data_IF_300031262134
#
_entry.id   IF_300031262134
#
_cell.length_a   1.000
_cell.length_b   1.000
_cell.length_c   1.000
_cell.angle_alpha   90.00
_cell.angle_beta   90.00
_cell.angle_gamma   90.00
#
_symmetry.space_group_name_H-M   'P 1'
#
loop_
_entity.id
_entity.type
_entity.pdbx_description
1 polymer ?
#
# COMPACT_ATOMS: atom_id res chain seq x y z
N UNK A 1 -2.56 -9.64 5.82
CA UNK A 1 -1.45 -10.11 6.48
C UNK A 1 -0.05 -9.61 6.88
N UNK A 2 0.36 -9.41 7.47
CA UNK A 2 1.06 -8.83 8.72
C UNK A 2 2.43 -9.55 8.42
N UNK A 3 3.74 -8.89 7.50
CA UNK A 3 4.79 -9.82 7.17
C UNK A 3 5.86 -8.88 8.81
N UNK A 4 6.27 -9.76 9.76
CA UNK A 4 7.74 -9.28 10.91
C UNK A 4 9.27 -9.71 10.51
N UNK A 5 10.18 -8.73 10.36
CA UNK A 5 11.31 -9.17 10.32
C UNK A 5 12.13 -8.29 11.57
N UNK A 6 13.02 -9.02 12.08
CA UNK A 6 13.50 -8.41 13.07
C UNK A 6 15.10 -9.13 13.73
N UNK A 7 15.71 -8.44 14.20
CA UNK A 7 16.86 -8.70 14.14
C UNK A 7 17.25 -9.77 15.24
N UNK A 8 16.73 -9.99 15.75
CA UNK A 8 16.52 -11.35 16.90
C UNK A 8 15.28 -12.10 16.68
N UNK A 9 15.17 -13.59 16.70
CA UNK A 9 14.46 -14.44 16.95
C UNK A 9 13.43 -13.99 17.96
N UNK A 10 13.71 -13.45 19.54
CA UNK A 10 12.94 -12.59 20.39
C UNK A 10 12.29 -11.56 20.52
N UNK A 11 12.63 -10.62 19.27
CA UNK A 11 12.38 -9.55 19.22
C UNK A 11 10.78 -10.01 17.78
N UNK A 12 11.16 -10.98 16.65
CA UNK A 12 10.47 -10.95 16.02
C UNK A 12 8.84 -11.99 16.85
N UNK A 13 9.19 -12.37 17.76
CA UNK A 13 8.30 -13.06 18.27
C UNK A 13 7.46 -12.26 19.10
N UNK A 14 8.28 -11.32 19.99
CA UNK A 14 7.25 -10.28 20.74
C UNK A 14 6.75 -9.21 20.10
N UNK A 15 7.53 -8.68 18.40
CA UNK A 15 6.54 -7.81 17.70
C UNK A 15 5.36 -9.00 16.81
N UNK A 16 5.56 -10.47 16.40
CA UNK A 16 4.64 -10.77 15.82
C UNK A 16 2.87 -10.99 17.15
N UNK A 17 3.59 -11.25 18.69
CA UNK A 17 2.37 -11.33 19.42
C UNK A 17 1.94 -10.26 19.72
N UNK A 18 2.51 -9.12 19.91
CA UNK A 18 1.32 -7.26 19.74
C UNK A 18 0.89 -7.17 18.14
N UNK A 19 1.72 -7.55 17.44
CA UNK A 19 0.61 -7.08 15.98
C UNK A 19 -0.55 -8.14 15.91
N UNK A 20 -0.65 -9.48 16.70
CA UNK A 20 -1.40 -10.36 16.35
C UNK A 20 -1.90 -11.39 15.50
N UNK A 21 -2.83 -12.13 15.50
CA UNK A 21 -2.91 -13.47 14.80
C UNK A 21 -2.83 -13.36 13.08
N UNK A 22 -2.24 -12.36 12.32
CA UNK A 22 -2.42 -11.91 11.06
C UNK A 22 -1.14 -11.83 10.80
N UNK A 23 -0.09 -11.64 11.94
CA UNK A 23 1.30 -11.65 11.56
C UNK A 23 2.33 -12.72 11.35
N UNK A 24 2.85 -12.98 10.99
CA UNK A 24 3.90 -13.65 10.15
C UNK A 24 5.45 -13.38 9.92
N UNK A 25 6.15 -14.48 11.08
CA UNK A 25 7.59 -13.90 11.11
C UNK A 25 8.26 -14.46 9.81
N UNK A 26 9.04 -13.62 9.42
CA UNK A 26 9.73 -13.89 8.09
C UNK A 26 11.33 -14.43 8.47
N UNK A 27 11.78 -14.94 7.53
CA UNK A 27 13.33 -15.54 8.26
C UNK A 27 14.30 -14.76 7.62
N UNK A 28 14.22 -13.99 6.73
CA UNK A 28 15.14 -13.12 6.11
C UNK A 28 14.79 -11.69 4.93
N UNK A 29 15.50 -11.11 4.54
CA UNK A 29 15.42 -10.28 4.10
C UNK A 29 14.39 -10.19 2.43
N UNK A 30 14.87 -11.48 1.50
CA UNK A 30 14.95 -11.82 0.87
C UNK A 30 13.23 -11.87 0.89
N UNK A 31 12.38 -12.91 1.63
CA UNK A 31 11.30 -12.78 1.86
C UNK A 31 10.48 -11.78 2.34
N UNK A 32 11.20 -11.02 3.38
CA UNK A 32 10.62 -9.60 3.71
C UNK A 32 10.14 -8.55 2.41
N UNK A 33 11.40 -8.97 1.30
CA UNK A 33 10.72 -7.59 0.72
C UNK A 33 10.22 -8.14 -0.55
N UNK A 34 10.03 -9.44 -0.95
CA UNK A 34 9.94 -10.55 -2.27
C UNK A 34 9.41 -10.67 -2.22
N UNK A 35 8.92 -11.74 -0.89
CA UNK A 35 7.64 -12.58 -0.78
C UNK A 35 6.35 -12.18 -1.45
N UNK A 36 5.83 -13.80 -2.06
CA UNK A 36 5.04 -13.55 -2.91
C UNK A 36 3.54 -13.25 -2.02
N UNK A 37 3.64 -13.73 -1.27
CA UNK A 37 2.07 -13.56 -0.15
C UNK A 37 1.47 -12.61 -0.19
N UNK A 38 0.51 -12.10 -0.14
CA UNK A 38 -0.43 -11.35 0.40
C UNK A 38 -0.21 -10.02 1.17
N UNK A 39 0.21 -9.10 1.49
CA UNK A 39 1.24 -8.68 2.46
C UNK A 39 0.61 -6.99 2.53
N UNK A 40 -0.05 -6.79 3.52
CA UNK A 40 -0.70 -5.68 3.37
C UNK A 40 0.04 -4.22 5.02
N UNK A 41 1.18 -4.91 5.53
CA UNK A 41 1.60 -3.98 6.00
C UNK A 41 2.83 -5.04 6.63
N UNK A 42 4.48 -4.38 6.91
CA UNK A 42 5.37 -4.62 6.96
C UNK A 42 5.82 -3.68 8.24
N UNK A 43 6.84 -4.66 9.17
CA UNK A 43 6.82 -4.41 10.76
C UNK A 43 8.68 -5.06 10.54
N UNK A 44 9.35 -3.85 10.76
CA UNK A 44 10.82 -4.33 10.57
C UNK A 44 11.14 -4.25 12.46
N UNK A 45 11.48 -5.21 13.02
CA UNK A 45 12.53 -4.91 14.30
C UNK A 45 13.51 -4.61 14.47
N UNK A 46 13.84 -3.70 14.59
CA UNK A 46 15.80 -3.36 15.10
C UNK A 46 16.19 -2.81 16.28
N UNK A 47 17.08 -3.08 17.03
CA UNK A 47 17.25 -2.26 18.36
C UNK A 47 18.64 -1.41 18.32
N UNK A 48 18.75 -1.15 18.97
CA UNK A 48 20.39 0.13 18.83
C UNK A 48 21.64 -0.89 19.13
N UNK A 49 22.66 -0.79 18.76
CA UNK A 49 22.75 -0.08 16.94
C UNK A 49 22.04 -0.84 16.14
N UNK A 50 21.93 -0.13 14.71
CA UNK A 50 21.46 -0.64 13.89
C UNK A 50 22.13 -0.68 12.83
N UNK A 51 22.25 -2.06 12.28
CA UNK A 51 23.31 -2.62 11.30
C UNK A 51 23.17 -1.81 9.89
N UNK A 52 24.01 -1.73 9.13
CA UNK A 52 24.12 -1.00 7.97
C UNK A 52 23.01 -1.95 6.95
N UNK A 53 22.79 -3.15 7.05
CA UNK A 53 21.85 -3.96 6.37
C UNK A 53 20.64 -3.92 6.69
N UNK A 54 20.52 -3.13 7.69
CA UNK A 54 19.37 -2.90 7.96
C UNK A 54 19.15 -1.42 6.93
N UNK A 55 19.56 -0.68 6.92
CA UNK A 55 19.43 0.53 6.43
C UNK A 55 19.50 0.21 4.69
N UNK A 56 20.79 -0.66 4.00
CA UNK A 56 19.82 -1.09 3.02
C UNK A 56 18.62 -1.80 2.80
N UNK A 57 18.12 -2.73 3.76
CA UNK A 57 16.86 -3.29 3.65
C UNK A 57 16.12 -2.47 3.21
N UNK A 58 15.84 -0.99 4.25
CA UNK A 58 14.75 0.40 3.81
C UNK A 58 15.04 1.00 3.27
N UNK A 59 16.25 0.95 2.38
CA UNK A 59 16.05 1.68 0.99
C UNK A 59 15.36 0.31 -0.21
N UNK A 60 15.56 -0.70 0.16
CA UNK A 60 15.08 -1.66 -0.94
C UNK A 60 13.17 -1.97 -0.72
N UNK A 61 12.87 -1.70 -0.03
CA UNK A 61 11.57 -1.27 0.54
C UNK A 61 10.71 -0.38 0.00
N UNK A 62 11.26 0.61 0.25
CA UNK A 62 11.05 2.13 -0.47
C UNK A 62 11.33 1.93 -1.84
N UNK A 63 12.14 1.48 -2.75
CA UNK A 63 12.12 0.69 -3.72
C UNK A 63 10.85 0.09 -4.26
N UNK A 64 10.87 -1.25 -3.93
CA UNK A 64 10.22 -1.94 -4.23
C UNK A 64 8.64 -1.82 -3.65
N UNK A 65 8.32 -1.63 -2.18
CA UNK A 65 6.92 -1.86 -1.62
C UNK A 65 6.68 -0.41 -1.19
N UNK A 66 6.52 0.71 -2.01
CA UNK A 66 5.81 1.70 -1.57
C UNK A 66 4.27 1.95 -0.88
N UNK A 67 3.94 1.14 -1.56
CA UNK A 67 2.64 0.87 -1.15
C UNK A 67 1.82 0.14 0.08
N UNK A 68 3.03 -0.59 -0.50
CA UNK A 68 2.64 -1.59 1.88
C UNK A 68 3.33 -0.31 2.96
N UNK A 69 2.67 -0.09 3.87
CA UNK A 69 3.12 0.55 4.97
C UNK A 69 3.93 -0.11 5.96
N UNK A 70 4.90 -0.32 6.26
CA UNK A 70 6.16 -0.43 6.66
C UNK A 70 6.39 0.50 8.11
N UNK A 71 6.33 -0.30 8.79
CA UNK A 71 6.11 0.41 10.80
C UNK A 71 8.08 -0.20 11.57
N UNK A 72 8.31 0.92 12.42
CA UNK A 72 9.69 0.86 12.29
C UNK A 72 9.45 0.01 13.79
N UNK A 73 9.66 -1.31 14.53
CA UNK A 73 10.22 -1.08 15.80
C UNK A 73 11.83 -0.79 16.53
N UNK A 74 11.36 0.07 17.44
CA UNK A 74 13.12 0.53 18.11
C UNK A 74 12.96 0.39 19.25
N UNK A 75 14.08 0.85 19.70
CA UNK A 75 14.40 1.48 21.25
C UNK A 75 14.07 2.91 21.41
N UNK A 76 13.30 3.27 22.27
CA UNK A 76 14.15 4.81 22.41
C UNK A 76 15.08 5.44 22.68
N UNK A 77 16.19 5.54 21.64
CA UNK A 77 17.53 5.41 21.69
C UNK A 77 17.13 6.69 20.68
N UNK A 78 17.79 8.24 21.02
CA UNK A 78 18.12 9.28 19.85
C UNK A 78 18.66 8.85 19.08
N UNK A 79 19.98 8.10 18.73
CA UNK A 79 20.93 7.56 17.97
C UNK A 79 20.23 6.92 16.94
N UNK A 80 19.26 5.83 17.38
CA UNK A 80 18.43 4.96 16.48
C UNK A 80 17.44 5.96 15.42
N UNK A 81 16.22 6.57 16.14
CA UNK A 81 16.30 7.75 16.10
C UNK A 81 16.70 8.59 14.68
N UNK A 82 17.54 9.35 14.98
CA UNK A 82 18.35 9.82 14.19
C UNK A 82 18.85 9.55 12.74
N UNK A 83 19.39 7.98 12.93
CA UNK A 83 19.74 7.29 11.76
C UNK A 83 18.57 6.37 10.74
N UNK A 84 17.37 6.67 11.62
CA UNK A 84 16.20 6.88 10.64
C UNK A 84 15.74 7.70 9.78
N UNK A 85 15.92 9.02 10.57
CA UNK A 85 15.12 10.23 9.81
C UNK A 85 15.10 10.69 8.45
N UNK A 86 15.93 9.56 7.60
CA UNK A 86 15.63 9.75 6.21
C UNK A 86 14.77 8.51 5.84
N UNK A 87 14.36 7.64 6.46
CA UNK A 87 13.68 6.27 5.90
C UNK A 87 12.10 7.31 6.11
N UNK A 88 11.61 6.41 5.13
CA UNK A 88 10.16 6.31 4.75
C UNK A 88 9.08 5.58 5.36
N UNK A 89 8.98 5.30 6.64
CA UNK A 89 8.46 4.14 7.48
C UNK A 89 6.95 5.09 7.56
N UNK A 90 5.88 4.60 7.61
CA UNK A 90 4.52 5.02 7.81
C UNK A 90 4.20 5.23 9.18
N UNK A 91 5.22 4.29 10.17
CA UNK A 91 5.28 4.96 11.75
C UNK A 91 6.51 4.25 12.59
N UNK A 92 6.63 4.49 13.29
CA UNK A 92 7.54 4.39 14.66
C UNK A 92 6.93 3.82 15.50
N UNK A 93 6.99 2.18 16.48
CA UNK A 93 6.14 2.14 17.64
C UNK A 93 7.31 1.85 18.30
N UNK A 94 7.71 1.84 19.44
CA UNK A 94 8.65 1.25 20.36
C UNK A 94 8.49 -0.08 21.26
N UNK A 95 9.90 -0.97 21.19
CA UNK A 95 10.22 -1.99 22.26
C UNK A 95 8.88 -1.92 23.69
N UNK A 96 8.97 -0.75 24.24
CA UNK A 96 8.60 -0.31 25.55
C UNK A 96 7.51 -0.81 25.63
N UNK A 97 6.31 -0.02 24.64
CA UNK A 97 4.98 0.30 24.84
C UNK A 97 4.14 -0.92 23.22
N UNK A 98 5.16 -2.01 22.90
CA UNK A 98 4.99 -2.31 21.98
C UNK A 98 2.99 -3.17 22.15
N UNK A 99 3.08 -3.55 22.92
CA UNK A 99 1.49 -3.90 23.49
C UNK A 99 0.82 -3.16 23.73
N UNK A 100 0.67 -1.70 23.27
CA UNK A 100 -0.27 -0.63 23.86
C UNK A 100 -0.90 0.28 22.36
N UNK A 101 0.73 0.45 21.92
CA UNK A 101 0.68 1.35 20.41
C UNK A 101 1.01 0.54 19.03
N UNK A 102 1.64 -0.72 19.31
CA UNK A 102 1.81 -1.37 17.93
C UNK A 102 0.33 -1.58 16.65
N UNK A 103 -0.97 -2.22 18.01
CA UNK A 103 -2.05 -2.63 16.99
C UNK A 103 -2.70 -1.08 16.74
N UNK A 104 -2.48 -0.04 16.56
CA UNK A 104 -2.84 1.66 16.41
C UNK A 104 -2.04 2.23 15.52
N UNK A 105 -0.76 1.52 15.87
CA UNK A 105 -0.10 2.57 14.92
C UNK A 105 -0.37 1.46 13.28
N UNK A 106 -0.51 0.14 13.65
CA UNK A 106 -0.30 -0.80 12.10
C UNK A 106 -2.06 -0.19 11.37
N UNK A 107 -2.94 -0.07 12.48
CA UNK A 107 -4.56 0.39 11.73
C UNK A 107 -4.22 1.77 11.01
N UNK A 108 -3.74 2.66 11.90
CA UNK A 108 -3.38 3.89 11.69
C UNK A 108 -2.60 3.97 10.05
N UNK A 109 -1.82 3.22 10.00
CA UNK A 109 -0.26 2.96 8.79
C UNK A 109 -1.46 2.24 7.74
N UNK A 110 -2.10 1.12 7.75
CA UNK A 110 -3.05 0.69 6.57
C UNK A 110 -4.26 1.59 6.24
N UNK A 111 -4.94 2.51 7.30
CA UNK A 111 -5.50 3.18 6.97
C UNK A 111 -4.95 4.54 5.82
N UNK A 112 -3.61 4.71 6.41
CA UNK A 112 -2.91 6.02 5.31
C UNK A 112 -2.72 5.27 3.94
N UNK A 113 -3.11 4.27 3.27
CA UNK A 113 -2.89 3.87 2.34
C UNK A 113 -3.79 3.51 1.35
N UNK A 114 -4.36 4.44 0.22
CA UNK A 114 -5.44 5.01 -0.03
C UNK A 114 -6.33 3.61 -1.01
N UNK A 115 -5.34 2.57 -1.35
CA UNK A 115 -5.36 1.49 -1.88
C UNK A 115 -6.26 0.33 -1.30
N UNK A 116 -5.98 0.53 0.44
CA UNK A 116 -6.72 -0.62 1.52
C UNK A 116 -7.97 0.03 1.87
N UNK A 117 -7.62 1.74 2.33
CA UNK A 117 -8.55 1.99 2.49
C UNK A 117 -9.94 2.18 1.27
N UNK A 118 -10.02 2.26 0.19
CA UNK A 118 -10.43 1.98 -1.14
C UNK A 118 -11.16 0.72 -0.98
N UNK A 119 -10.30 -0.46 -0.57
CA UNK A 119 -10.71 -1.77 -0.63
C UNK A 119 -11.76 -2.13 0.75
N UNK A 120 -11.12 -1.30 2.05
CA UNK A 120 -12.67 -1.13 3.05
C UNK A 120 -13.71 -0.63 2.75
N UNK A 121 -14.15 0.22 1.83
CA UNK A 121 -14.73 0.87 1.73
C UNK A 121 -15.38 0.12 0.53
N UNK A 122 -15.06 -0.65 -0.64
CA UNK A 122 -15.10 -1.48 -1.39
C UNK A 122 -16.31 -2.53 -0.14
N UNK A 123 -15.35 -2.64 0.42
CA UNK A 123 -15.95 -3.90 1.27
C UNK A 123 -17.43 -3.73 2.34
N UNK A 124 -17.30 -3.03 2.62
CA UNK A 124 -18.66 -2.18 3.29
C UNK A 124 -19.74 -1.70 2.11
N UNK A 125 -19.56 -1.36 1.05
CA UNK A 125 -20.65 -1.26 -0.27
C UNK A 125 -21.56 -2.34 -0.69
N UNK A 126 -22.61 -1.73 -0.79
CA UNK A 126 -23.41 -2.21 -1.14
C UNK A 126 -23.67 -2.93 -2.64
N UNK A 127 -22.56 -3.62 -2.79
CA UNK A 127 -22.35 -4.40 -4.41
C UNK A 127 -23.19 -5.50 -4.53
N UNK A 128 -23.18 -6.47 -5.63
CA UNK A 128 -23.45 -7.69 -6.28
C UNK A 128 -22.68 -8.34 -5.30
N UNK A 129 -22.62 -9.61 -4.45
CA UNK A 129 -22.26 -10.46 -4.23
C UNK A 129 -20.76 -10.80 -4.68
N UNK A 130 -20.73 -11.71 -6.03
CA UNK A 130 -19.18 -11.30 -6.58
C UNK A 130 -18.61 -10.04 -6.62
N UNK A 131 -18.75 -8.38 -6.74
CA UNK A 131 -17.73 -7.63 -6.81
C UNK A 131 -17.42 -7.68 -5.08
N UNK A 132 -18.61 -7.75 -4.09
CA UNK A 132 -17.89 -7.57 -2.78
C UNK A 132 -17.07 -8.13 -2.18
N UNK A 133 -16.75 -9.03 -3.23
CA UNK A 133 -15.28 -9.79 -3.01
C UNK A 133 -14.12 -9.73 -3.85
N UNK A 134 -14.32 -8.98 -5.07
CA UNK A 134 -13.53 -9.36 -6.04
C UNK A 134 -12.79 -7.51 -6.11
N UNK A 135 -13.34 -6.55 -5.83
CA UNK A 135 -13.12 -5.46 -5.55
C UNK A 135 -12.35 -4.75 -3.96
N UNK A 136 -12.31 -5.71 -3.13
CA UNK A 136 -11.71 -5.21 -2.40
C UNK A 136 -10.30 -5.96 -2.50
N UNK A 137 -10.48 -7.61 -2.73
CA UNK A 137 -9.24 -8.39 -3.38
C UNK A 137 -8.55 -7.91 -4.21
N UNK A 138 -8.42 -6.96 -5.44
CA UNK A 138 -7.95 -6.29 -6.15
C UNK A 138 -7.21 -5.02 -5.86
N UNK A 139 -8.11 -4.49 -5.06
CA UNK A 139 -7.39 -3.40 -4.37
C UNK A 139 -6.38 -3.49 -3.90
N UNK A 140 -6.67 -4.47 -2.72
CA UNK A 140 -5.19 -4.88 -1.72
C UNK A 140 -4.62 -5.80 -2.43
N UNK A 141 -4.26 -6.47 -3.49
CA UNK A 141 -3.52 -7.16 -4.30
C UNK A 141 -3.25 -5.87 -5.35
N UNK A 142 -3.49 -4.89 -5.63
CA UNK A 142 -2.87 -3.85 -6.26
C UNK A 142 -1.53 -2.58 -5.24
N UNK A 143 -1.54 -3.17 -4.38
CA UNK A 143 -0.80 -2.65 -3.38
C UNK A 143 0.54 -3.02 -3.70
N UNK A 144 0.91 -4.61 -4.17
CA UNK A 144 1.72 -5.08 -4.41
C UNK A 144 1.60 -5.72 -5.26
N UNK A 145 1.09 -6.95 -5.84
CA UNK A 145 0.76 -7.37 -7.17
C UNK A 145 -0.11 -7.62 -7.54
N UNK A 146 -0.49 -6.50 -8.15
CA UNK A 146 -1.76 -6.48 -9.04
C UNK A 146 -2.45 -7.26 -9.58
N UNK A 147 -3.90 -7.89 -9.65
CA UNK A 147 -3.81 -9.28 -10.28
C UNK A 147 -4.25 -8.79 -12.08
N UNK A 148 -3.58 -9.89 -12.84
CA UNK A 148 -2.83 -9.62 -14.02
C UNK A 148 -4.28 -9.99 -14.75
N UNK A 149 -5.30 -10.96 -14.53
CA UNK A 149 -6.20 -11.33 -15.50
C UNK A 149 -7.73 -11.40 -14.66
N UNK A 150 -8.98 -11.51 -15.65
CA UNK A 150 -10.04 -11.81 -14.67
C UNK A 150 -9.98 -13.75 -14.29
N UNK A 151 -9.27 -14.39 -14.78
CA UNK A 151 -9.17 -15.35 -14.36
C UNK A 151 -8.43 -15.59 -13.43
N UNK A 152 -7.30 -14.50 -12.78
CA UNK A 152 -6.28 -14.97 -11.86
C UNK A 152 -7.59 -14.52 -10.58
N UNK A 153 -8.29 -13.27 -10.68
CA UNK A 153 -8.89 -12.79 -9.99
C UNK A 153 -10.16 -13.82 -9.21
N UNK A 154 -10.85 -14.48 -10.64
CA UNK A 154 -11.77 -15.72 -10.40
C UNK A 154 -11.76 -16.69 -9.46
N UNK A 155 -10.16 -17.40 -9.88
CA UNK A 155 -9.34 -18.47 -9.18
C UNK A 155 -9.24 -17.64 -7.49
N UNK A 156 -9.08 -16.64 -7.70
CA UNK A 156 -8.96 -16.01 -5.81
C UNK A 156 -9.85 -16.37 -5.42
N UNK A 157 -10.89 -15.41 -5.93
CA UNK A 157 -12.29 -15.24 -5.19
C UNK A 157 -13.29 -16.36 -5.44
N UNK A 158 -12.79 -17.33 -5.92
CA UNK A 158 -13.71 -18.46 -5.84
C UNK A 158 -15.10 -17.89 -6.19
N UNK A 159 -14.92 -17.36 -7.91
CA UNK A 159 -16.04 -17.25 -8.64
C UNK A 159 -15.76 -17.27 -10.31
N UNK A 160 -16.68 -17.74 -11.48
CA UNK A 160 -16.44 -18.24 -12.50
C UNK A 160 -16.44 -16.67 -12.94
N UNK A 161 -15.10 -16.51 -13.98
CA UNK A 161 -14.75 -15.13 -14.80
C UNK A 161 -15.91 -14.47 -15.48
N UNK A 162 -16.54 -15.29 -16.24
CA UNK A 162 -18.11 -14.87 -16.80
C UNK A 162 -19.05 -13.93 -15.32
N UNK A 163 -19.13 -14.87 -13.91
CA UNK A 163 -20.16 -14.05 -13.45
C UNK A 163 -19.60 -12.78 -12.88
N UNK A 164 -18.26 -12.30 -12.62
CA UNK A 164 -17.50 -11.51 -12.46
C UNK A 164 -17.70 -10.47 -13.55
N UNK A 165 -17.11 -10.86 -14.63
CA UNK A 165 -17.15 -9.94 -15.82
C UNK A 165 -18.57 -9.21 -16.30
N UNK A 166 -19.54 -10.24 -16.01
CA UNK A 166 -21.25 -10.20 -16.27
C UNK A 166 -21.23 -8.79 -14.83
N UNK A 167 -21.57 -9.54 -13.73
CA UNK A 167 -21.42 -8.80 -12.63
C UNK A 167 -21.28 -6.67 -12.80
N UNK A 168 -20.10 -6.78 -12.66
CA UNK A 168 -18.93 -5.44 -13.11
C UNK A 168 -19.58 -4.74 -14.32
N UNK A 169 -19.65 -5.30 -15.55
CA UNK A 169 -20.22 -4.54 -16.38
C UNK A 169 -21.62 -4.33 -16.10
N UNK A 170 -22.36 -5.10 -15.48
CA UNK A 170 -23.83 -4.79 -15.08
C UNK A 170 -23.75 -3.36 -14.16
N UNK A 171 -22.66 -3.75 -12.96
CA UNK A 171 -22.65 -2.42 -12.38
C UNK A 171 -22.38 -0.82 -13.32
N UNK A 172 -21.53 -1.37 -13.93
CA UNK A 172 -21.15 -0.37 -15.01
C UNK A 172 -22.19 0.27 -16.27
N UNK A 173 -23.51 -0.08 -16.08
CA UNK A 173 -24.32 0.16 -17.87
C UNK A 173 -23.42 -0.16 -18.93
N UNK A 174 -22.47 -1.35 -18.74
CA UNK A 174 -21.50 -1.54 -20.12
C UNK A 174 -20.98 -0.52 -20.34
N UNK A 175 -20.57 0.56 -19.72
CA UNK A 175 -19.42 1.57 -20.24
C UNK A 175 -17.90 1.16 -19.89
N UNK A 176 -17.87 0.06 -19.23
CA UNK A 176 -16.19 -0.34 -18.90
C UNK A 176 -16.59 -1.75 -18.14
N UNK A 177 -15.30 -2.30 -18.44
CA UNK A 177 -14.66 -4.09 -18.39
C UNK A 177 -13.68 -4.24 -16.43
N UNK A 178 -14.06 -4.99 -16.63
CA UNK A 178 -13.51 -6.12 -15.04
C UNK A 178 -11.91 -5.77 -15.34
N UNK A 179 -11.70 -6.29 -17.17
CA UNK A 179 -10.12 -6.26 -17.65
C UNK A 179 -9.75 -5.21 -17.62
N UNK A 180 -10.22 -3.66 -17.71
CA UNK A 180 -9.74 -2.29 -17.85
C UNK A 180 -9.29 -1.88 -16.47
N UNK A 181 -10.52 -1.68 -15.66
CA UNK A 181 -9.94 -1.75 -14.32
C UNK A 181 -9.00 -2.37 -13.68
N UNK A 182 -8.98 -3.66 -13.89
CA UNK A 182 -7.46 -4.25 -13.25
C UNK A 182 -6.06 -4.10 -14.25
N UNK A 183 -6.48 -3.39 -15.66
CA UNK A 183 -5.02 -2.64 -16.60
C UNK A 183 -5.27 -1.50 -15.67
N UNK A 184 -5.78 -0.74 -15.21
CA UNK A 184 -5.60 0.55 -14.50
C UNK A 184 -4.90 -0.12 -13.34
N UNK A 185 -5.38 -1.13 -12.26
CA UNK A 185 -4.31 -0.89 -11.16
C UNK A 185 -2.99 -1.39 -11.67
N UNK A 186 -2.52 -2.20 -12.64
CA UNK A 186 -1.70 -2.43 -13.45
C UNK A 186 -0.79 -1.00 -13.52
N UNK A 187 -1.15 -0.29 -14.13
CA UNK A 187 -0.64 1.12 -14.83
C UNK A 187 -0.05 1.74 -13.34
N UNK A 188 -1.32 2.20 -11.96
CA UNK A 188 -1.27 2.79 -11.02
C UNK A 188 0.08 2.19 -10.33
N UNK A 189 0.26 0.72 -10.18
CA UNK A 189 1.01 0.07 -9.68
C UNK A 189 2.52 0.16 -10.60
N UNK A 190 2.83 0.20 -12.20
CA UNK A 190 3.91 0.76 -12.48
C UNK A 190 4.21 1.83 -12.64
N UNK A 191 3.32 2.81 -12.64
CA UNK A 191 3.46 4.91 -12.06
C UNK A 191 4.21 4.78 -11.04
N UNK A 192 3.64 3.90 -9.98
CA UNK A 192 4.61 4.15 -8.72
C UNK A 192 5.75 3.13 -8.21
N UNK A 193 6.37 2.42 -8.89
CA UNK A 193 7.50 1.59 -9.11
C UNK A 193 8.26 2.96 -10.04
N UNK A 194 7.72 3.11 -10.70
CA UNK A 194 8.61 4.05 -11.92
C UNK A 194 9.29 5.27 -10.45
N UNK A 195 8.12 5.76 -9.98
CA UNK A 195 8.32 6.90 -9.23
C UNK A 195 9.39 6.67 -8.13
N UNK A 196 9.79 5.32 -8.03
CA UNK A 196 11.03 4.73 -6.83
C UNK A 196 11.86 5.06 -7.53
N UNK A 197 12.39 4.88 -8.11
CA UNK A 197 13.46 5.48 -9.28
C UNK A 197 14.02 3.76 -10.19
N UNK A 198 13.28 2.97 -9.97
CA UNK A 198 13.31 1.95 -11.16
C UNK A 198 12.98 2.41 -12.97
N UNK A 199 14.04 2.10 -13.60
CA UNK A 199 13.86 1.92 -14.71
C UNK A 199 12.46 0.71 -15.51
N UNK A 200 12.05 1.25 -16.61
CA UNK A 200 10.76 0.80 -17.34
C UNK A 200 11.10 -1.08 -17.25
N UNK A 201 12.45 -1.57 -17.58
CA UNK A 201 12.61 -3.04 -17.61
C UNK A 201 12.39 -3.99 -16.25
N UNK A 202 12.89 -2.84 -15.23
CA UNK A 202 12.82 -3.40 -13.79
C UNK A 202 11.36 -3.54 -13.42
N UNK A 203 10.91 -2.66 -13.88
CA UNK A 203 9.01 -2.36 -13.78
C UNK A 203 8.53 -3.42 -14.49
N UNK A 204 9.03 -3.67 -15.58
CA UNK A 204 8.15 -4.96 -16.09
C UNK A 204 8.69 -5.84 -15.70
N UNK A 205 9.66 -6.39 -15.49
CA UNK A 205 10.21 -7.79 -14.71
C UNK A 205 9.39 -8.06 -13.15
N UNK A 206 9.14 -6.89 -12.26
CA UNK A 206 8.76 -6.78 -11.25
C UNK A 206 7.20 -6.99 -11.29
N UNK A 207 6.18 -6.74 -12.44
CA UNK A 207 5.15 -6.99 -12.74
C UNK A 207 4.53 -7.87 -13.35
N UNK A 208 5.64 -8.81 -14.09
CA UNK A 208 5.63 -9.79 -14.96
C UNK A 208 4.68 -9.20 -16.18
N UNK A 209 5.51 -8.05 -16.55
CA UNK A 209 4.22 -8.36 -17.93
C UNK A 209 5.62 -7.49 -19.03
N UNK A 210 5.98 -7.80 -20.06
CA UNK A 210 6.63 -6.93 -21.10
C UNK A 210 6.28 -5.68 -21.45
N UNK A 211 7.37 -4.85 -21.30
CA UNK A 211 6.86 -3.19 -21.78
C UNK A 211 5.87 -2.75 -22.55
N UNK A 212 5.91 -3.54 -24.06
CA UNK A 212 4.88 -3.23 -24.75
C UNK A 212 3.40 -3.15 -24.58
N UNK A 213 3.47 -4.60 -23.58
CA UNK A 213 2.06 -4.77 -22.66
C UNK A 213 1.49 -3.27 -21.73
N UNK A 214 2.61 -3.21 -21.01
CA UNK A 214 2.40 -2.19 -19.74
C UNK A 214 2.08 -0.70 -20.94
N UNK A 215 2.64 -0.84 -21.94
CA UNK A 215 2.47 0.39 -23.20
C UNK A 215 1.06 0.22 -23.71
N UNK A 216 0.53 -0.42 -23.88
CA UNK A 216 -1.08 -1.04 -24.53
C UNK A 216 -1.54 -0.23 -23.31
N UNK A 217 -1.49 -0.73 -21.90
CA UNK A 217 -2.70 -0.90 -21.01
C UNK A 217 -2.80 0.43 -20.72
N UNK A 218 -1.37 1.39 -20.44
CA UNK A 218 -1.52 2.78 -20.79
C UNK A 218 -1.89 3.60 -21.45
N UNK A 219 -1.80 3.39 -22.45
CA UNK A 219 -2.71 4.06 -23.91
C UNK A 219 -4.24 3.79 -23.81
N UNK A 220 -4.55 2.61 -23.83
CA UNK A 220 -6.11 2.11 -23.35
C UNK A 220 -6.60 2.97 -22.19
N UNK A 221 -6.32 2.66 -21.02
CA UNK A 221 -6.86 3.61 -20.05
C UNK A 221 -6.43 5.14 -19.62
N UNK A 222 -5.12 6.07 -20.04
CA UNK A 222 -5.28 7.28 -20.15
C UNK A 222 -4.97 8.11 -21.43
N UNK A 223 -4.89 7.01 -22.55
CA UNK A 223 -4.45 7.77 -24.11
C UNK A 223 -3.01 7.83 -23.90
N UNK A 224 -2.35 7.92 -22.55
CA UNK A 224 -0.83 8.22 -22.97
C UNK A 224 0.29 7.09 -22.59
N UNK A 225 1.45 7.38 -23.36
CA UNK A 225 2.66 6.77 -23.54
C UNK A 225 3.37 6.40 -22.28
N UNK A 226 3.98 5.45 -21.73
CA UNK A 226 5.12 5.13 -20.70
C UNK A 226 5.67 6.68 -19.79
N UNK A 227 6.24 7.40 -21.17
CA UNK A 227 6.97 8.73 -20.75
C UNK A 227 6.46 9.32 -20.06
N UNK A 228 4.90 9.52 -20.81
CA UNK A 228 3.66 10.85 -20.54
C UNK A 228 3.14 10.44 -19.32
N UNK A 229 2.97 9.36 -18.85
CA UNK A 229 2.58 8.19 -17.75
C UNK A 229 3.38 9.05 -16.31
N UNK A 230 4.86 8.96 -16.19
CA UNK A 230 5.51 9.50 -15.37
C UNK A 230 5.21 10.86 -14.88
N UNK A 231 4.80 12.00 -16.43
CA UNK A 231 4.21 13.01 -15.47
C UNK A 231 3.28 13.06 -14.93
N UNK A 232 2.41 12.69 -14.96
CA UNK A 232 1.48 12.15 -14.39
C UNK A 232 1.09 12.19 -12.24
N UNK A 233 0.45 12.85 -11.55
CA UNK A 233 0.75 12.67 -10.22
C UNK A 233 0.19 11.35 -9.86
N UNK A 234 0.62 10.74 -9.28
CA UNK A 234 -0.02 9.31 -9.14
C UNK A 234 -1.71 9.67 -7.72
N UNK A 235 -1.74 10.87 -7.07
CA UNK A 235 -2.86 11.09 -7.15
C UNK A 235 -4.21 11.55 -8.05
N UNK A 236 -3.46 11.86 -8.96
CA UNK A 236 -4.60 12.21 -10.23
C UNK A 236 -5.01 10.70 -10.63
N UNK A 237 -3.97 10.10 -10.79
CA UNK A 237 -4.26 8.37 -11.82
C UNK A 237 -5.49 7.90 -10.68
N UNK A 238 -4.98 8.09 -9.07
CA UNK A 238 -6.04 7.26 -8.11
C UNK A 238 -7.47 8.09 -8.27
N UNK A 239 -7.78 9.12 -8.26
CA UNK A 239 -8.90 9.61 -9.00
C UNK A 239 -9.30 9.17 -9.76
N UNK A 240 -8.92 9.40 -11.10
CA UNK A 240 -9.27 8.62 -12.45
C UNK A 240 -9.55 6.79 -12.84
N UNK A 241 -8.44 6.47 -11.33
CA UNK A 241 -9.11 5.11 -11.30
C UNK A 241 -10.71 4.77 -10.69
N UNK A 242 -10.62 5.99 -8.89
CA UNK A 242 -12.24 6.06 -8.05
C UNK A 242 -13.47 6.56 -8.91
N UNK A 243 -12.84 7.38 -9.95
CA UNK A 243 -13.94 7.90 -11.21
C UNK A 243 -14.19 7.00 -12.14
N UNK A 244 -13.72 6.45 -12.60
CA UNK A 244 -13.95 5.43 -13.90
C UNK A 244 -14.46 4.03 -13.80
N UNK A 245 -14.28 3.34 -12.42
CA UNK A 245 -14.47 2.12 -12.19
C UNK A 245 -14.93 1.91 -10.64
N UNK A 246 -14.73 2.59 -9.88
CA UNK A 246 -15.04 2.42 -8.35
C UNK A 246 -16.88 3.35 -8.43
N UNK A 247 -16.94 4.12 -8.88
CA UNK A 247 -18.29 5.00 -8.75
C UNK A 247 -19.64 3.80 -9.82
N UNK A 248 -20.38 3.76 -9.47
CA UNK A 248 -21.41 3.38 -9.73
C UNK A 248 -22.45 4.18 -11.11
N UNK A 249 -22.30 3.96 -12.46
CA UNK A 249 -23.12 4.80 -13.10
C UNK A 249 -24.48 4.51 -13.43
N UNK A 250 -25.01 5.79 -12.90
CA UNK A 250 -26.62 5.52 -13.48
C UNK A 250 -27.31 5.42 -14.60
N UNK A 251 -28.31 4.96 -14.83
CA UNK A 251 -28.63 5.07 -16.01
C UNK A 251 -29.27 6.31 -16.55
N UNK A 252 -29.00 6.77 -17.50
CA UNK A 252 -29.22 8.34 -17.47
C UNK A 252 -28.28 9.71 -16.93
N UNK A 253 -27.06 9.14 -16.38
CA UNK A 253 -25.83 9.37 -15.93
C UNK A 253 -25.31 10.33 -17.25
N UNK A 254 -25.01 11.76 -17.51
CA UNK A 254 -24.66 12.55 -18.89
C UNK A 254 -22.73 11.65 -18.48
N UNK A 255 -22.44 11.94 -19.77
CA UNK A 255 -20.89 11.17 -19.92
C UNK A 255 -19.71 11.99 -18.57
N UNK A 256 -20.53 12.89 -17.97
CA UNK A 256 -19.67 13.49 -17.24
C UNK A 256 -20.99 13.56 -15.82
N UNK A 257 -20.13 13.09 -14.83
CA UNK A 257 -20.36 13.71 -13.48
C UNK A 257 -21.82 13.66 -12.56
N UNK A 258 -21.68 12.67 -11.64
CA UNK A 258 -22.54 13.25 -10.57
C UNK A 258 -23.41 12.01 -10.41
N UNK A 259 -23.51 11.65 -9.28
CA UNK A 259 -24.08 10.16 -8.33
C UNK A 259 -24.21 9.27 -7.52
N UNK A 260 -22.54 9.31 -6.88
CA UNK A 260 -23.38 8.63 -5.76
C UNK A 260 -21.42 9.13 -4.81
N UNK A 261 -21.57 9.85 -3.87
CA UNK A 261 -19.90 10.26 -3.27
C UNK A 261 -19.72 9.11 -2.77
N UNK A 262 -18.37 8.40 -3.11
CA UNK A 262 -17.05 8.07 -2.42
C UNK A 262 -16.80 9.58 -1.94
N UNK A 263 -16.97 9.67 -0.33
CA UNK A 263 -17.11 11.17 0.16
C UNK A 263 -15.64 11.81 -0.43
N UNK A 264 -15.86 13.01 -0.94
CA UNK A 264 -15.07 13.61 -1.07
C UNK A 264 -13.79 14.15 0.23
N UNK A 265 -13.89 13.24 1.52
CA UNK A 265 -12.59 13.91 1.98
C UNK A 265 -11.55 12.21 1.67
N UNK A 266 -11.20 12.91 0.32
CA UNK A 266 -9.46 13.29 -0.13
C UNK A 266 -9.51 14.62 0.43
N UNK A 267 -9.95 15.11 1.86
CA UNK A 267 -9.14 15.42 2.82
C UNK A 267 -7.74 15.04 2.51
N UNK A 268 -6.62 15.23 2.18
CA UNK A 268 -5.56 14.84 3.14
C UNK A 268 -6.21 14.61 4.88
N UNK A 269 -6.50 14.01 5.41
CA UNK A 269 -6.49 13.71 6.94
C UNK A 269 -4.91 14.43 6.47
N UNK A 270 -4.74 15.25 7.20
CA UNK A 270 -3.41 15.42 8.09
C UNK A 270 -3.17 13.86 8.72
N UNK A 271 -2.03 13.29 7.71
CA UNK A 271 -1.12 11.82 8.65
C UNK A 271 -1.09 12.93 9.31
N UNK A 272 -0.81 12.38 10.47
CA UNK A 272 -0.08 12.72 11.38
C UNK A 272 1.62 11.82 10.87
N UNK A 273 1.77 12.33 9.75
CA UNK A 273 2.86 13.17 9.53
C UNK A 273 2.95 14.57 10.34
N UNK A 274 2.94 14.02 11.74
CA UNK A 274 4.30 14.51 12.37
C UNK A 274 5.43 13.87 11.62
N UNK A 275 6.36 14.61 11.17
CA UNK A 275 7.28 13.77 10.46
C UNK A 275 7.91 13.18 11.75
N UNK A 276 8.65 11.76 11.56
CA UNK A 276 9.48 11.53 12.34
C UNK A 276 10.16 12.47 13.50
N UNK A 277 10.91 13.43 12.48
CA UNK A 277 10.97 15.02 13.01
C UNK A 277 10.31 15.30 14.07
N UNK A 278 8.65 15.27 14.39
CA UNK A 278 8.25 16.09 15.15
C UNK A 278 7.64 15.67 16.35
N UNK A 279 7.52 14.04 16.53
CA UNK A 279 7.28 12.77 17.37
C UNK A 279 8.98 13.07 17.60
N UNK A 280 10.01 12.99 17.16
CA UNK A 280 11.24 12.87 17.50
C UNK A 280 11.42 14.19 18.73
N UNK A 281 11.11 15.80 18.25
CA UNK A 281 11.18 17.03 18.68
C UNK A 281 10.38 16.87 20.19
N UNK A 282 9.35 16.31 19.93
CA UNK A 282 8.48 16.52 21.16
C UNK A 282 9.49 15.65 22.37
N UNK A 283 9.95 14.68 21.88
CA UNK A 283 10.58 14.13 22.99
C UNK A 283 12.17 14.32 23.25
N UNK A 284 13.02 15.14 22.37
CA UNK A 284 13.86 15.58 22.49
C UNK A 284 14.13 16.97 23.21
N UNK A 285 13.21 17.19 24.52
CA UNK A 285 13.43 18.25 24.90
C UNK A 285 14.42 18.21 26.29
N UNK A 286 15.42 18.48 25.91
CA UNK A 286 17.11 18.20 26.73
C UNK A 286 16.29 18.07 28.00
N UNK A 287 17.26 17.58 28.85
CA UNK A 287 17.15 18.08 30.36
C UNK A 287 18.28 18.87 30.72
N UNK A 288 18.32 20.12 30.99
CA UNK A 288 18.97 21.78 31.67
C UNK A 288 20.14 20.77 32.04
N UNK A 289 21.23 20.91 31.77
CA UNK A 289 21.82 20.26 32.99
C UNK A 289 21.59 21.47 34.17
N UNK A 290 21.23 21.42 35.15
CA UNK A 290 20.96 21.77 36.74
C UNK A 290 23.02 21.94 37.17
N UNK A 291 23.50 23.21 36.77
CA UNK A 291 24.55 23.10 37.38
C UNK A 291 24.30 22.77 39.45
N UNK A 292 24.90 21.78 39.23
CA UNK A 292 25.69 21.52 40.90
C UNK A 292 26.49 22.51 41.41
N UNK A 293 26.51 23.28 43.24
CA UNK A 293 27.52 23.93 43.18
C UNK A 293 28.67 23.46 43.70
#
# INVERSE_FOLDING_TARGET
MINVLAGSKNDAALIARAAGSAARIVTNAAQFVNGDDPVECLILGCRHPIPAETIELLGDIERKRLWIPLILVTDREPEAVRRLSDVKASAVAWFADLQTELPLEIEAARGSVPLLRLAEQAGEATLPPALRTALPYSLRAATDRPVRSVNELAAAVRYSPITLSKAFSTWHDRRTTLSRFLAALVILRARQLRSSGLNWNSVSMHLGFARETLQRKSKRWRGCTLVQLEKVPPDRLLKALVEQYLRPTRPGDPKTGSGLRFTERLKPHAASTTPISSKIHRYCIYPTPVAAP
#
